data_IF_888876322835
#
_entry.id   IF_888876322835
#
_cell.length_a   1.000
_cell.length_b   1.000
_cell.length_c   1.000
_cell.angle_alpha   90.00
_cell.angle_beta   90.00
_cell.angle_gamma   90.00
#
_symmetry.space_group_name_H-M   'P 1'
#
loop_
_entity.id
_entity.type
_entity.pdbx_description
1 polymer ?
#
# COMPACT_ATOMS: atom_id res chain seq x y z
N UNK A 1 17.59 -5.16 -15.33
CA UNK A 1 18.95 -4.60 -13.52
C UNK A 1 18.87 -2.84 -13.57
N UNK A 2 19.20 -2.66 -12.52
CA UNK A 2 20.67 -1.15 -12.81
C UNK A 2 21.94 -1.20 -13.61
N UNK A 3 21.87 -0.46 -14.96
CA UNK A 3 22.84 -0.35 -15.47
C UNK A 3 24.03 0.66 -15.32
N UNK A 4 23.46 1.78 -14.89
CA UNK A 4 24.29 3.13 -14.66
C UNK A 4 23.85 4.11 -14.07
N UNK A 5 24.36 4.90 -12.99
CA UNK A 5 24.41 5.97 -12.03
C UNK A 5 25.29 7.06 -12.63
N UNK A 6 24.47 8.09 -12.65
CA UNK A 6 24.94 9.20 -12.67
C UNK A 6 24.60 10.53 -11.97
N UNK A 7 25.44 11.13 -11.65
CA UNK A 7 24.92 12.63 -10.61
C UNK A 7 25.60 13.55 -11.55
N UNK A 8 24.09 13.99 -11.18
CA UNK A 8 23.48 15.40 -11.99
C UNK A 8 23.06 16.86 -10.52
N UNK A 9 23.09 17.91 -11.77
CA UNK A 9 22.63 19.07 -10.03
C UNK A 9 23.66 19.23 -9.63
N UNK A 10 24.52 19.34 -9.41
CA UNK A 10 26.18 19.68 -8.49
C UNK A 10 25.87 18.45 -6.77
N UNK A 11 25.38 17.05 -7.34
CA UNK A 11 25.00 16.19 -6.44
C UNK A 11 23.45 16.42 -5.92
N UNK A 12 22.82 17.02 -6.53
CA UNK A 12 21.51 17.33 -6.04
C UNK A 12 20.41 15.92 -6.63
N UNK A 13 21.08 15.55 -7.68
CA UNK A 13 19.85 14.66 -8.26
C UNK A 13 20.88 13.26 -8.83
N UNK A 14 20.42 12.01 -8.43
CA UNK A 14 21.32 11.08 -9.30
C UNK A 14 19.84 10.67 -10.65
N UNK A 15 21.10 10.40 -11.88
CA UNK A 15 20.16 9.73 -13.02
C UNK A 15 20.16 8.04 -12.80
N UNK A 16 19.77 7.34 -12.79
CA UNK A 16 19.21 5.71 -12.52
C UNK A 16 18.99 5.56 -14.16
N UNK A 17 19.78 4.51 -15.01
CA UNK A 17 19.61 3.73 -16.23
C UNK A 17 19.59 2.19 -15.56
N UNK A 18 18.41 1.62 -16.53
CA UNK A 18 17.64 0.79 -16.20
C UNK A 18 17.96 -0.55 -17.57
N UNK A 19 18.10 -1.58 -17.45
CA UNK A 19 18.59 -2.43 -18.49
C UNK A 19 17.01 -2.39 -19.62
N UNK A 20 15.82 -2.24 -19.46
CA UNK A 20 15.17 -2.32 -19.77
C UNK A 20 14.76 -0.60 -20.75
N UNK A 21 15.66 0.00 -20.49
CA UNK A 21 15.96 0.92 -21.17
C UNK A 21 15.32 2.42 -20.86
N UNK A 22 14.40 1.96 -19.62
CA UNK A 22 13.67 3.20 -18.36
C UNK A 22 15.08 3.93 -17.95
N UNK A 23 14.64 5.29 -17.31
CA UNK A 23 15.46 6.29 -16.92
C UNK A 23 14.68 6.92 -15.72
N UNK A 24 15.32 6.81 -14.34
CA UNK A 24 14.72 7.32 -13.47
C UNK A 24 15.41 8.34 -12.66
N UNK A 25 15.29 9.70 -12.65
CA UNK A 25 15.88 10.54 -10.83
C UNK A 25 15.49 10.33 -9.54
N UNK A 26 16.46 10.65 -9.20
CA UNK A 26 16.31 10.51 -7.42
C UNK A 26 16.85 12.19 -6.50
N UNK A 27 16.31 12.61 -5.91
CA UNK A 27 17.24 13.86 -5.56
C UNK A 27 17.68 13.06 -3.88
N UNK A 28 19.38 13.58 -3.96
CA UNK A 28 19.72 13.58 -2.79
C UNK A 28 19.32 13.15 -1.36
N UNK A 29 18.71 14.48 -1.08
CA UNK A 29 17.86 14.21 -0.01
C UNK A 29 16.64 13.47 0.28
N UNK A 30 15.62 13.23 -0.75
CA UNK A 30 14.68 11.97 -0.85
C UNK A 30 15.42 10.79 -0.58
N UNK A 31 16.27 10.46 -1.15
CA UNK A 31 17.34 9.59 -0.81
C UNK A 31 17.78 9.02 0.56
N UNK A 32 18.24 10.81 0.89
CA UNK A 32 18.90 10.42 2.21
C UNK A 32 17.90 9.98 3.49
N UNK A 33 16.71 10.30 3.24
CA UNK A 33 15.47 10.30 3.86
C UNK A 33 14.90 9.14 3.96
N UNK A 34 15.45 8.54 2.96
CA UNK A 34 14.56 6.95 2.94
C UNK A 34 15.66 5.79 2.86
N UNK A 35 16.69 6.31 3.57
CA UNK A 35 17.83 5.37 3.35
C UNK A 35 17.23 3.85 5.11
N UNK A 36 18.04 2.64 4.17
CA UNK A 36 17.42 1.75 4.78
C UNK A 36 18.67 1.01 6.04
N UNK A 37 19.47 2.29 6.21
CA UNK A 37 20.52 1.66 7.40
C UNK A 37 19.65 1.54 8.74
N UNK A 38 20.01 1.16 9.78
CA UNK A 38 20.07 0.56 11.20
C UNK A 38 20.07 2.12 12.07
N UNK A 39 20.68 3.08 11.50
CA UNK A 39 20.78 4.39 11.86
C UNK A 39 19.55 5.74 11.50
N UNK A 40 19.02 5.22 10.43
CA UNK A 40 17.60 5.74 9.85
C UNK A 40 16.91 5.37 9.84
N UNK A 41 15.97 3.84 9.65
CA UNK A 41 15.29 3.31 10.16
C UNK A 41 15.56 1.97 11.06
N UNK A 42 14.95 1.76 12.24
CA UNK A 42 14.99 0.78 13.27
C UNK A 42 14.13 -0.54 12.49
N UNK A 43 15.58 -1.52 12.54
CA UNK A 43 15.31 -2.81 12.28
C UNK A 43 14.30 -3.67 12.54
N UNK A 44 13.65 -3.10 14.09
CA UNK A 44 12.68 -4.04 14.59
C UNK A 44 11.39 -3.71 14.33
N UNK A 45 11.04 -2.31 13.84
CA UNK A 45 9.41 -2.15 13.65
C UNK A 45 9.16 -1.00 12.38
N UNK A 46 10.16 -0.39 11.72
CA UNK A 46 10.84 -0.05 10.47
C UNK A 46 10.28 1.81 10.17
N UNK A 47 10.47 1.93 12.05
CA UNK A 47 9.98 3.60 12.39
C UNK A 47 11.56 3.72 11.32
N UNK A 48 11.20 5.43 11.40
CA UNK A 48 12.29 6.17 11.01
C UNK A 48 12.63 7.56 12.02
N UNK A 49 14.31 6.85 12.29
CA UNK A 49 14.83 7.08 13.59
C UNK A 49 14.84 8.66 13.63
N UNK A 50 15.06 9.37 12.30
CA UNK A 50 15.63 10.94 12.19
C UNK A 50 14.16 11.48 11.73
N UNK A 51 14.48 13.01 11.70
CA UNK A 51 13.57 14.05 11.34
C UNK A 51 14.07 14.68 10.05
N UNK A 52 13.42 15.63 9.63
CA UNK A 52 13.72 16.38 8.02
C UNK A 52 14.55 17.33 8.49
N UNK A 53 14.72 17.62 9.73
CA UNK A 53 15.58 18.71 10.70
C UNK A 53 16.96 18.22 11.08
N UNK A 54 17.09 16.76 11.37
CA UNK A 54 18.39 16.09 11.29
C UNK A 54 19.06 16.53 9.96
N UNK A 55 18.69 16.12 8.71
CA UNK A 55 18.94 15.85 7.52
C UNK A 55 20.20 17.37 7.13
N UNK A 56 21.08 17.52 6.80
CA UNK A 56 21.69 18.77 6.55
C UNK A 56 20.85 19.52 5.18
N UNK A 57 20.70 20.50 5.37
CA UNK A 57 19.58 20.94 4.10
C UNK A 57 20.55 21.08 2.92
N UNK A 58 22.13 21.31 2.97
CA UNK A 58 22.84 21.38 1.66
C UNK A 58 23.34 19.79 1.41
N UNK A 59 22.42 18.82 1.81
CA UNK A 59 22.58 17.49 1.48
C UNK A 59 23.03 17.02 -0.18
N UNK A 60 23.81 16.27 -0.28
CA UNK A 60 24.31 16.24 -1.53
C UNK A 60 24.78 14.70 -1.84
N UNK A 61 24.85 14.39 -3.00
CA UNK A 61 25.77 12.76 -3.12
C UNK A 61 26.96 13.29 -3.80
N UNK A 62 28.30 12.94 -2.72
CA UNK A 62 29.49 12.84 -3.13
C UNK A 62 29.84 11.69 -3.88
N UNK A 63 29.74 10.39 -3.48
CA UNK A 63 29.95 9.25 -4.60
C UNK A 63 29.19 8.32 -4.54
N UNK A 64 29.17 7.48 -5.90
CA UNK A 64 28.21 6.54 -6.13
C UNK A 64 28.51 5.23 -6.61
N UNK A 65 28.44 4.39 -6.29
CA UNK A 65 28.67 3.04 -6.53
C UNK A 65 27.84 1.61 -7.24
N UNK A 66 27.64 1.17 -8.00
CA UNK A 66 26.93 -0.23 -8.39
C UNK A 66 27.89 -1.64 -7.87
N UNK A 67 27.37 -1.90 -6.66
CA UNK A 67 28.22 -3.36 -6.46
C UNK A 67 26.82 -4.34 -5.55
N UNK A 68 26.55 -5.50 -6.06
CA UNK A 68 26.16 -6.60 -5.78
C UNK A 68 24.25 -6.75 -5.98
N UNK A 69 23.77 -5.88 -6.78
CA UNK A 69 23.18 -5.23 -6.97
C UNK A 69 21.99 -4.40 -6.44
N UNK A 70 22.97 -4.04 -6.00
CA UNK A 70 22.57 -2.40 -4.74
C UNK A 70 23.42 -1.00 -5.71
N UNK A 71 22.91 -0.39 -4.98
CA UNK A 71 23.08 1.55 -5.52
C UNK A 71 23.81 1.83 -3.99
N UNK A 72 24.92 1.91 -3.95
CA UNK A 72 25.69 2.41 -2.69
C UNK A 72 26.04 4.58 -2.59
N UNK A 73 25.46 4.62 -1.86
CA UNK A 73 26.09 5.87 -2.29
C UNK A 73 26.50 6.68 -0.89
N UNK A 74 27.48 7.82 -1.09
CA UNK A 74 27.70 8.37 0.16
C UNK A 74 27.43 9.74 0.11
N UNK A 75 26.88 10.32 1.02
CA UNK A 75 25.88 11.41 1.09
C UNK A 75 27.08 12.83 2.13
N UNK A 76 27.25 13.59 1.66
CA UNK A 76 28.16 15.31 2.01
C UNK A 76 26.69 16.05 2.93
N UNK A 77 27.03 16.94 3.45
CA UNK A 77 28.61 16.36 4.56
C UNK A 77 28.24 15.24 5.63
N UNK A 78 27.51 14.94 5.33
CA UNK A 78 27.81 13.80 6.54
C UNK A 78 28.39 13.10 7.02
N UNK A 79 29.40 12.60 5.72
CA UNK A 79 29.92 11.41 5.16
C UNK A 79 29.18 10.19 5.62
N UNK A 80 28.16 9.99 5.64
CA UNK A 80 27.21 8.57 5.53
C UNK A 80 26.93 8.18 4.29
N UNK A 81 27.70 7.01 4.49
CA UNK A 81 27.62 5.43 3.17
C UNK A 81 25.98 5.10 3.40
N UNK A 82 24.74 4.85 2.72
CA UNK A 82 24.26 3.59 2.75
C UNK A 82 23.98 3.30 1.06
N UNK A 83 23.16 1.45 1.47
CA UNK A 83 23.24 0.69 -0.05
C UNK A 83 21.70 0.70 0.05
N UNK A 84 20.72 0.66 -1.30
CA UNK A 84 19.79 0.61 -1.62
C UNK A 84 19.30 -0.33 -2.24
N UNK A 85 18.89 -1.83 -2.16
CA UNK A 85 18.51 -2.59 -3.32
C UNK A 85 18.16 -2.37 -4.86
N UNK A 86 18.41 -2.61 -6.05
CA UNK A 86 17.88 -2.13 -6.77
C UNK A 86 16.44 -2.07 -7.65
N UNK A 87 16.38 -3.17 -6.71
CA UNK A 87 14.58 -3.40 -6.63
C UNK A 87 13.78 -2.46 -5.69
N UNK A 88 14.40 -1.80 -5.03
CA UNK A 88 13.55 -1.06 -3.73
C UNK A 88 13.98 0.40 -5.01
N UNK A 89 14.71 0.21 -5.67
CA UNK A 89 14.77 2.02 -6.28
C UNK A 89 13.72 1.81 -7.43
N UNK A 90 13.69 0.90 -7.88
CA UNK A 90 12.80 0.75 -8.92
C UNK A 90 11.57 0.58 -9.26
N UNK A 91 10.93 0.06 -7.58
CA UNK A 91 9.66 0.44 -7.32
C UNK A 91 9.59 1.17 -6.37
N UNK A 92 10.16 2.12 -6.07
CA UNK A 92 10.10 3.70 -4.69
C UNK A 92 10.18 4.65 -6.70
N UNK A 93 11.05 4.42 -7.90
CA UNK A 93 10.88 5.35 -8.45
C UNK A 93 9.78 6.70 -8.66
N UNK A 94 9.99 7.54 -8.33
CA UNK A 94 8.68 8.95 -8.51
C UNK A 94 8.72 9.44 -9.45
N UNK A 95 10.42 10.01 -10.78
CA UNK A 95 10.45 10.30 -11.43
C UNK A 95 9.84 9.09 -12.39
N UNK A 96 8.64 9.67 -12.93
CA UNK A 96 7.93 8.35 -14.09
C UNK A 96 6.57 9.48 -14.28
N UNK A 97 6.16 9.30 -15.97
CA UNK A 97 5.38 9.91 -16.23
C UNK A 97 3.60 9.02 -15.25
N UNK A 98 2.91 9.90 -15.19
CA UNK A 98 2.01 9.05 -14.35
C UNK A 98 0.47 9.92 -15.59
N UNK A 99 0.48 9.18 -16.51
CA UNK A 99 -0.79 9.56 -17.60
C UNK A 99 -2.15 8.87 -16.47
N UNK A 100 -2.65 9.69 -15.64
CA UNK A 100 -4.20 9.69 -15.30
C UNK A 100 -5.29 10.09 -15.84
N UNK A 101 -6.14 9.88 -16.37
CA UNK A 101 -7.66 10.52 -16.90
C UNK A 101 -8.30 11.24 -15.95
N UNK A 102 -8.74 12.29 -15.94
CA UNK A 102 -9.46 13.08 -15.09
C UNK A 102 -10.93 11.93 -14.43
N UNK A 103 -11.56 11.69 -13.30
CA UNK A 103 -12.15 10.74 -13.03
C UNK A 103 -11.68 9.16 -12.94
N UNK A 104 -10.28 9.24 -12.49
CA UNK A 104 -9.86 7.74 -12.73
C UNK A 104 -10.36 6.88 -11.24
N UNK A 105 -10.29 5.46 -10.95
CA UNK A 105 -9.97 5.32 -9.80
C UNK A 105 -8.43 4.65 -9.99
N UNK A 106 -8.31 4.12 -8.34
CA UNK A 106 -7.13 3.30 -8.48
C UNK A 106 -6.74 1.43 -9.43
N UNK A 107 -5.97 1.12 -9.81
CA UNK A 107 -5.71 0.24 -10.55
C UNK A 107 -6.87 -1.44 -10.50
N UNK A 108 -6.22 -1.22 -8.64
CA UNK A 108 -7.01 -2.34 -8.11
C UNK A 108 -8.64 -2.82 -8.34
N UNK A 109 -9.21 -1.23 -8.33
CA UNK A 109 -10.88 -1.22 -8.53
C UNK A 109 -11.25 -1.24 -9.68
N UNK A 110 -12.43 -2.28 -10.02
CA UNK A 110 -13.31 -2.57 -10.79
C UNK A 110 -14.39 -1.84 -10.95
N UNK A 111 -14.67 -0.63 -11.43
CA UNK A 111 -15.95 -0.52 -11.71
C UNK A 111 -17.03 -1.77 -12.12
N UNK A 112 -17.94 -2.19 -11.64
CA UNK A 112 -19.00 -3.25 -12.70
C UNK A 112 -20.70 -2.64 -12.64
N UNK A 113 -21.21 -2.71 -13.50
CA UNK A 113 -22.56 -3.06 -14.33
C UNK A 113 -23.62 -4.64 -13.24
N UNK A 114 -24.99 -4.41 -13.59
CA UNK A 114 -25.54 -5.39 -13.18
C UNK A 114 -25.43 -6.89 -14.40
N UNK A 115 -24.99 -6.33 -15.84
CA UNK A 115 -24.08 -7.01 -16.56
C UNK A 115 -23.23 -7.95 -16.55
N UNK A 116 -21.91 -7.34 -15.39
CA UNK A 116 -20.81 -7.88 -14.94
C UNK A 116 -20.93 -8.65 -14.07
N UNK A 117 -21.95 -8.58 -12.97
CA UNK A 117 -21.61 -8.76 -11.58
C UNK A 117 -22.82 -9.61 -11.35
N UNK A 118 -23.83 -9.72 -11.70
CA UNK A 118 -25.23 -10.47 -11.64
C UNK A 118 -24.86 -11.77 -11.11
N UNK A 119 -24.26 -12.79 -11.97
CA UNK A 119 -23.40 -13.84 -11.86
C UNK A 119 -22.21 -14.16 -10.88
N UNK A 120 -21.82 -13.04 -10.87
CA UNK A 120 -20.07 -12.78 -10.34
C UNK A 120 -20.26 -12.54 -9.09
N UNK A 121 -21.15 -12.45 -7.97
CA UNK A 121 -21.28 -11.60 -6.76
C UNK A 121 -20.08 -12.61 -5.63
N UNK A 122 -18.93 -11.82 -5.52
CA UNK A 122 -17.76 -12.52 -4.25
C UNK A 122 -18.51 -13.09 -3.29
N UNK A 123 -18.24 -14.32 -3.04
CA UNK A 123 -18.81 -15.03 -1.74
C UNK A 123 -17.95 -16.07 -1.56
N UNK A 124 -17.81 -15.95 -0.10
CA UNK A 124 -17.22 -17.32 0.79
C UNK A 124 -18.20 -17.84 2.15
N UNK A 125 -17.79 -18.46 2.65
CA UNK A 125 -18.20 -18.81 3.51
C UNK A 125 -17.63 -18.77 4.98
N UNK A 126 -17.96 -18.52 5.88
CA UNK A 126 -17.66 -17.77 6.81
C UNK A 126 -16.72 -18.95 8.20
N UNK A 127 -17.09 -20.38 7.63
CA UNK A 127 -16.65 -21.61 8.17
C UNK A 127 -14.99 -21.52 7.63
N UNK A 128 -15.00 -21.44 6.56
CA UNK A 128 -14.05 -21.78 5.46
C UNK A 128 -12.93 -20.22 5.50
N UNK A 129 -13.69 -18.89 5.79
CA UNK A 129 -12.74 -17.82 5.96
C UNK A 129 -12.07 -17.50 7.31
N UNK A 130 -13.06 -18.56 8.79
CA UNK A 130 -12.45 -18.37 9.95
C UNK A 130 -11.18 -19.25 10.28
N UNK A 131 -10.60 -20.45 9.16
CA UNK A 131 -10.07 -21.59 9.32
C UNK A 131 -8.98 -21.37 8.37
N UNK A 132 -8.83 -20.88 7.13
CA UNK A 132 -8.46 -21.01 5.92
C UNK A 132 -8.17 -19.17 5.69
N UNK A 133 -6.77 -18.85 6.07
CA UNK A 133 -6.67 -17.13 6.00
C UNK A 133 -6.32 -17.16 3.95
N UNK A 134 -5.86 -17.66 3.07
CA UNK A 134 -6.25 -17.48 1.68
C UNK A 134 -7.41 -17.75 1.23
N UNK A 135 -8.74 -17.98 1.74
CA UNK A 135 -10.17 -17.79 1.66
C UNK A 135 -10.31 -16.17 2.07
N UNK A 136 -10.19 -16.17 3.42
CA UNK A 136 -10.11 -14.76 3.59
C UNK A 136 -9.04 -13.80 2.81
N UNK A 137 -8.12 -14.03 2.60
CA UNK A 137 -7.77 -13.11 1.49
C UNK A 137 -8.22 -12.72 0.33
N UNK A 138 -8.64 -13.87 -0.39
CA UNK A 138 -9.53 -13.47 -1.52
C UNK A 138 -11.09 -12.98 -1.50
N UNK A 139 -11.61 -12.97 0.02
CA UNK A 139 -12.69 -12.64 0.35
C UNK A 139 -12.43 -11.00 0.54
N UNK A 140 -10.90 -10.73 1.13
CA UNK A 140 -10.99 -9.27 1.53
C UNK A 140 -10.37 -9.23 -0.16
N UNK A 141 -9.70 -8.84 -0.82
CA UNK A 141 -9.21 -8.81 -1.72
C UNK A 141 -10.76 -8.52 -3.24
N UNK A 142 -11.59 -9.38 -3.09
CA UNK A 142 -12.92 -8.85 -3.80
C UNK A 142 -13.28 -7.61 -3.09
N UNK A 143 -13.69 -7.47 -1.57
CA UNK A 143 -13.75 -6.08 -1.22
C UNK A 143 -13.32 -5.06 -1.77
N UNK A 144 -11.94 -5.39 -1.96
CA UNK A 144 -10.49 -4.20 -2.11
C UNK A 144 -10.61 -4.10 -3.69
N UNK A 145 -11.24 -4.54 -4.25
CA UNK A 145 -11.32 -4.55 -6.36
C UNK A 145 -12.57 -4.38 -6.59
N UNK A 146 -14.06 -4.78 -5.96
CA UNK A 146 -15.14 -4.01 -6.63
C UNK A 146 -15.84 -3.46 -5.15
N UNK A 147 -15.68 -3.23 -3.60
CA UNK A 147 -16.59 -2.27 -2.91
C UNK A 147 -16.93 -3.15 -2.10
N UNK A 148 -17.57 -4.59 -2.44
CA UNK A 148 -18.51 -5.41 -1.73
C UNK A 148 -17.66 -6.58 -2.16
N UNK A 149 -18.52 -7.87 -1.16
CA UNK A 149 -18.18 -9.27 -1.25
C UNK A 149 -19.28 -9.93 -0.20
N UNK A 150 -19.86 -11.30 -0.19
CA UNK A 150 -20.98 -11.94 0.56
C UNK A 150 -20.58 -12.65 1.42
N UNK A 151 -20.57 -12.59 3.01
CA UNK A 151 -20.41 -14.12 3.68
C UNK A 151 -21.23 -14.92 4.02
N UNK A 152 -21.31 -15.95 3.70
CA UNK A 152 -22.73 -17.09 4.14
C UNK A 152 -22.17 -18.27 5.42
N UNK A 153 -23.05 -18.56 5.45
CA UNK A 153 -23.01 -19.98 7.41
C UNK A 153 -22.62 -19.25 8.29
N UNK A 154 -22.87 -18.19 8.64
CA UNK A 154 -23.03 -17.43 9.58
C UNK A 154 -24.27 -18.10 10.49
N UNK A 155 -24.10 -17.93 11.97
CA UNK A 155 -25.22 -18.27 12.99
C UNK A 155 -26.12 -17.64 12.76
N UNK A 156 -27.39 -17.91 12.84
CA UNK A 156 -28.92 -17.45 12.61
C UNK A 156 -28.64 -16.47 14.27
N UNK A 157 -27.90 -16.02 15.03
CA UNK A 157 -28.37 -15.09 16.33
C UNK A 157 -27.90 -13.89 16.22
N UNK A 158 -28.58 -13.01 17.15
CA UNK A 158 -28.17 -11.38 17.15
C UNK A 158 -26.48 -11.28 17.24
N UNK A 159 -25.86 -10.35 16.60
CA UNK A 159 -24.46 -9.61 16.42
C UNK A 159 -23.64 -11.16 15.88
N UNK A 160 -24.00 -11.74 15.53
CA UNK A 160 -23.27 -12.72 14.22
C UNK A 160 -22.20 -12.28 13.52
N UNK A 161 -22.44 -10.63 12.94
CA UNK A 161 -22.11 -9.92 12.19
C UNK A 161 -20.66 -9.47 12.69
N UNK A 162 -20.60 -9.16 14.17
CA UNK A 162 -19.35 -9.28 14.53
C UNK A 162 -18.40 -9.86 14.31
N UNK A 163 -18.77 -10.99 14.50
CA UNK A 163 -17.57 -12.18 14.14
C UNK A 163 -16.94 -12.28 13.07
N UNK A 164 -17.62 -11.69 11.96
CA UNK A 164 -16.99 -11.39 10.22
C UNK A 164 -15.85 -10.11 10.64
N UNK A 165 -16.31 -9.14 11.25
CA UNK A 165 -15.48 -7.97 11.67
C UNK A 165 -14.04 -8.76 12.52
N UNK A 166 -14.30 -9.20 13.45
CA UNK A 166 -13.06 -10.17 14.26
C UNK A 166 -11.90 -10.69 13.25
N UNK A 167 -12.66 -11.20 11.99
CA UNK A 167 -11.78 -11.48 11.30
C UNK A 167 -10.66 -10.61 10.57
N UNK A 168 -10.65 -9.10 10.63
CA UNK A 168 -9.95 -8.82 9.96
C UNK A 168 -9.64 -7.14 10.09
N UNK A 169 -10.36 -7.12 10.82
CA UNK A 169 -10.61 -5.22 11.76
C UNK A 169 -11.52 -5.42 13.07
N UNK A 170 -11.94 -4.10 13.04
CA UNK A 170 -12.61 -3.82 14.67
C UNK A 170 -13.99 -3.33 13.82
N UNK A 171 -15.01 -2.83 15.00
CA UNK A 171 -16.08 -2.18 14.80
C UNK A 171 -15.72 -1.22 15.01
N UNK A 172 -16.77 -0.02 14.48
CA UNK A 172 -16.61 1.37 14.95
C UNK A 172 -18.02 1.39 15.06
N UNK A 173 -17.68 1.26 16.60
CA UNK A 173 -19.35 1.67 17.54
C UNK A 173 -19.64 3.32 17.57
N UNK A 174 -20.97 3.55 17.17
CA UNK A 174 -21.55 4.68 16.91
C UNK A 174 -22.83 4.89 18.18
N UNK A 175 -23.69 5.78 18.06
CA UNK A 175 -24.46 6.22 19.17
C UNK A 175 -25.49 4.97 19.09
N UNK A 176 -25.94 4.47 17.91
CA UNK A 176 -27.01 3.10 17.81
C UNK A 176 -25.79 2.17 18.05
N UNK A 177 -24.83 1.81 19.00
CA UNK A 177 -24.49 0.79 19.63
C UNK A 177 -23.38 0.02 18.92
N UNK A 178 -22.61 -0.77 19.18
CA UNK A 178 -21.88 -1.68 18.50
C UNK A 178 -22.69 -2.27 16.81
N UNK A 179 -24.01 -2.45 16.98
CA UNK A 179 -24.52 -3.57 15.85
C UNK A 179 -25.95 -2.52 16.11
N UNK A 180 -26.91 -2.28 15.24
CA UNK A 180 -28.06 -2.05 15.44
C UNK A 180 -29.30 -2.97 14.68
N UNK A 181 -30.22 -3.21 15.16
CA UNK A 181 -31.16 -3.91 14.34
C UNK A 181 -32.32 -3.56 13.69
N UNK A 182 -32.35 -3.97 12.42
CA UNK A 182 -33.31 -3.83 11.31
C UNK A 182 -34.52 -4.45 11.34
N UNK A 183 -35.66 -3.83 11.37
CA UNK A 183 -36.41 -4.79 11.32
C UNK A 183 -37.73 -4.10 10.18
N UNK A 184 -38.17 -4.77 9.44
CA UNK A 184 -39.57 -4.26 8.55
C UNK A 184 -40.45 -5.04 8.62
N UNK A 185 -41.49 -5.08 8.97
CA UNK A 185 -42.85 -5.91 8.39
C UNK A 185 -43.47 -5.23 7.30
N UNK A 186 -43.69 -6.47 6.12
CA UNK A 186 -44.27 -6.06 5.09
C UNK A 186 -45.31 -6.50 4.47
N UNK A 187 -46.45 -6.48 6.05
CA UNK A 187 -48.01 -6.64 6.01
C UNK A 187 -48.36 -5.65 6.75
N UNK A 188 -48.89 -4.42 6.01
CA UNK A 188 -49.89 -3.59 6.61
C UNK A 188 -50.85 -3.76 7.22
N UNK A 189 -51.11 -4.28 8.30
CA UNK A 189 -52.85 -4.18 9.53
C UNK A 189 -53.59 -3.19 9.25
N UNK A 190 -53.55 -2.43 8.08
CA UNK A 190 -54.78 -1.66 7.97
C UNK A 190 -54.90 -0.72 6.52
N UNK A 191 -55.81 -0.88 5.85
CA UNK A 191 -56.38 -0.54 4.19
C UNK A 191 -56.75 0.90 4.49
N UNK A 192 -55.78 1.99 5.20
CA UNK A 192 -56.00 3.52 5.15
C UNK A 192 -55.20 4.16 4.36
#
# INVERSE_FOLDING_TARGET
MLTKALIGDEGRTIELSWENGTRTRFHAMWLRDNALDDKTRSAGNGQRLITILDIPAETRIGAVSIKGGALEISFVPEQKTVSFPQAWLYTHAYDRVELRKGGWTADVVQCWTRATMQNSVPRAAYAAASHDRSVLREWLSAVRTYGFAVMDGLPAESGALCKVSDLFGYIRETNYGRWFEVRAEVIPNNLA
#
